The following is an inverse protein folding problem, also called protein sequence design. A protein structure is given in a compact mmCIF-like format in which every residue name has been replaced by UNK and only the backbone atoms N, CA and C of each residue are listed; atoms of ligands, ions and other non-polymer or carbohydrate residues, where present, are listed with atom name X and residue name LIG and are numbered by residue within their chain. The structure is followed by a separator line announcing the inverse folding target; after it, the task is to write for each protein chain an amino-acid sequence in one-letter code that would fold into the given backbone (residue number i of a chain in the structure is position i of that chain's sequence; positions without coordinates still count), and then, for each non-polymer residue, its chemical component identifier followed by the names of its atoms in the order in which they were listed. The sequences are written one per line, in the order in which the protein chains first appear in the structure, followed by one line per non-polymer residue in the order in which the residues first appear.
data_IF_182155121405
#
_entry.id   IF_182155121405
#
_cell.length_a   1.000
_cell.length_b   1.000
_cell.length_c   1.000
_cell.angle_alpha   90.00
_cell.angle_beta   90.00
_cell.angle_gamma   90.00
#
_symmetry.space_group_name_H-M   'P 1'
#
loop_
_entity.id
_entity.type
_entity.pdbx_description
1 polymer ?
#
# COMPACT_ATOMS: atom_id res chain seq x y z
N UNK A 1 -8.87 19.14 -4.52
CA UNK A 1 -7.95 18.73 -3.35
C UNK A 1 -8.78 17.66 -2.90
N UNK A 2 -7.68 16.76 -2.63
CA UNK A 2 -8.04 14.76 -2.16
C UNK A 2 -8.63 15.07 -0.70
N UNK A 3 -9.33 14.83 -0.41
CA UNK A 3 -9.68 14.65 1.09
C UNK A 3 -10.32 13.38 1.34
N UNK A 4 -10.44 12.98 2.60
CA UNK A 4 -10.83 11.99 3.52
C UNK A 4 -11.25 12.09 4.61
N UNK A 5 -12.17 11.42 5.00
CA UNK A 5 -13.09 11.36 6.37
C UNK A 5 -13.02 9.96 6.47
N UNK A 6 -13.33 10.03 7.93
CA UNK A 6 -13.79 8.73 8.87
C UNK A 6 -15.34 9.05 9.92
N UNK A 7 -15.62 8.49 9.86
CA UNK A 7 -16.96 8.76 10.40
C UNK A 7 -17.13 7.49 11.81
N UNK A 8 -16.72 7.91 12.87
CA UNK A 8 -17.38 7.05 14.22
C UNK A 8 -18.67 6.19 14.37
N UNK A 9 -18.70 4.58 13.99
CA UNK A 9 -19.55 4.19 14.22
C UNK A 9 -20.19 3.82 15.41
N UNK A 10 -18.97 2.62 16.17
CA UNK A 10 -19.06 2.22 17.42
C UNK A 10 -17.94 1.71 17.73
N UNK A 11 -17.88 1.18 18.58
CA UNK A 11 -16.13 0.65 19.38
C UNK A 11 -15.40 1.76 18.72
N UNK A 12 -14.39 0.27 18.19
CA UNK A 12 -13.48 1.33 17.47
C UNK A 12 -13.47 1.10 16.04
N UNK A 13 -14.75 1.41 15.51
CA UNK A 13 -14.98 1.08 14.22
C UNK A 13 -15.43 2.26 13.74
N UNK A 14 -15.07 2.61 12.05
CA UNK A 14 -15.31 4.31 12.04
C UNK A 14 -15.64 3.77 9.96
N UNK A 15 -16.37 4.53 9.59
CA UNK A 15 -16.86 4.40 7.94
C UNK A 15 -15.90 5.26 7.69
N UNK A 16 -14.64 5.02 6.56
CA UNK A 16 -14.08 6.08 5.86
C UNK A 16 -14.38 6.06 4.69
N UNK A 17 -14.40 7.31 4.24
CA UNK A 17 -14.48 7.69 2.64
C UNK A 17 -13.74 9.00 1.64
N UNK A 18 -13.16 8.84 0.65
CA UNK A 18 -12.87 10.09 -0.09
C UNK A 18 -12.98 10.42 -1.06
N UNK A 19 -12.49 11.38 -1.68
CA UNK A 19 -12.47 12.15 -2.75
C UNK A 19 -13.45 11.42 -3.50
N UNK A 20 -13.00 10.12 -4.08
CA UNK A 20 -13.44 9.25 -4.87
C UNK A 20 -14.67 8.58 -4.79
N UNK A 21 -15.58 9.12 -3.58
CA UNK A 21 -16.38 8.32 -3.05
C UNK A 21 -16.73 6.60 -2.61
N UNK A 22 -15.66 6.20 -2.79
CA UNK A 22 -15.39 4.44 -2.02
C UNK A 22 -15.67 4.77 -0.30
N UNK A 23 -16.25 3.77 0.19
CA UNK A 23 -16.31 3.85 1.19
C UNK A 23 -14.96 2.60 1.58
N UNK A 24 -14.64 2.84 3.06
CA UNK A 24 -14.07 1.53 3.59
C UNK A 24 -14.44 1.54 5.61
N UNK A 25 -14.11 0.13 5.81
CA UNK A 25 -13.93 0.06 6.80
C UNK A 25 -13.34 -0.08 7.76
N UNK A 26 -13.53 0.89 8.30
CA UNK A 26 -12.04 1.08 9.61
C UNK A 26 -11.77 -0.01 11.33
N UNK A 27 -11.26 -0.54 11.37
CA UNK A 27 -11.50 -1.41 12.96
C UNK A 27 -10.55 -1.18 13.73
N UNK A 28 -10.21 -0.31 14.61
CA UNK A 28 -8.78 -0.38 15.43
C UNK A 28 -8.61 -1.98 16.01
N UNK A 29 -9.73 -2.43 16.25
CA UNK A 29 -10.04 -3.88 16.94
C UNK A 29 -10.12 -4.94 15.86
N UNK A 30 -9.63 -4.79 14.90
CA UNK A 30 -9.28 -5.52 13.38
C UNK A 30 -10.63 -6.85 13.41
N UNK A 31 -11.60 -6.19 13.93
CA UNK A 31 -12.80 -7.75 13.71
C UNK A 31 -13.44 -7.62 12.26
N UNK A 32 -13.73 -6.16 12.17
CA UNK A 32 -14.91 -5.88 11.03
C UNK A 32 -14.31 -5.16 9.76
N UNK A 33 -12.69 -4.74 9.99
CA UNK A 33 -12.15 -4.13 9.12
C UNK A 33 -10.85 -4.41 9.27
N UNK A 34 -9.77 -3.67 8.33
CA UNK A 34 -8.48 -3.78 8.81
C UNK A 34 -8.44 -2.16 9.54
N UNK A 35 -7.42 -2.44 10.77
CA UNK A 35 -6.91 -1.32 11.47
C UNK A 35 -6.05 0.00 10.96
N UNK A 36 -6.68 1.67 11.25
CA UNK A 36 -6.07 2.27 10.79
C UNK A 36 -4.41 2.39 10.00
N UNK A 37 -3.33 1.51 11.11
CA UNK A 37 -1.79 1.17 10.60
C UNK A 37 -1.66 0.23 9.35
N UNK A 38 -2.95 -0.87 9.81
CA UNK A 38 -2.84 -1.86 8.32
C UNK A 38 -3.11 -0.81 6.78
N UNK A 39 -3.74 -0.28 6.87
CA UNK A 39 -4.42 0.39 5.83
C UNK A 39 -3.20 1.37 5.08
N UNK A 40 -2.36 1.75 5.91
CA UNK A 40 -1.47 2.90 5.70
C UNK A 40 -0.63 1.74 5.15
N UNK A 41 -0.45 0.43 5.02
CA UNK A 41 0.52 -0.45 4.54
C UNK A 41 0.10 -0.82 3.48
N UNK A 42 -1.53 -1.48 3.44
CA UNK A 42 -2.12 -1.35 2.28
C UNK A 42 -1.86 0.09 1.07
N UNK A 43 -2.08 0.79 1.67
CA UNK A 43 -2.11 2.36 0.59
C UNK A 43 -0.57 1.79 0.49
N UNK A 44 0.58 1.59 1.07
CA UNK A 44 1.71 2.04 0.81
C UNK A 44 2.44 1.13 -0.30
N UNK A 45 1.78 -0.51 -0.34
CA UNK A 45 1.79 -1.04 -0.87
C UNK A 45 1.42 -0.97 -2.27
N UNK A 46 0.33 -0.80 -2.51
CA UNK A 46 -0.74 -0.09 -3.81
C UNK A 46 -0.35 0.96 -4.27
N UNK A 47 0.51 2.25 -3.87
CA UNK A 47 1.13 2.98 -4.41
C UNK A 47 2.45 2.33 -4.95
N UNK A 48 3.43 1.82 -4.40
CA UNK A 48 4.07 1.30 -5.28
C UNK A 48 4.09 0.28 -6.32
N UNK A 49 2.72 -0.47 -5.74
CA UNK A 49 2.26 -1.27 -7.09
C UNK A 49 2.41 -0.69 -8.18
N UNK A 50 1.07 0.36 -7.88
CA UNK A 50 0.66 1.33 -9.39
C UNK A 50 1.53 1.31 -10.11
N UNK A 51 3.26 1.92 -9.37
CA UNK A 51 3.94 2.82 -9.99
C UNK A 51 4.92 1.66 -10.96
N UNK A 52 4.84 0.64 -10.32
CA UNK A 52 5.74 -0.85 -10.75
C UNK A 52 4.97 -1.11 -12.21
N UNK A 53 3.55 -1.22 -11.91
CA UNK A 53 2.66 -1.92 -13.25
C UNK A 53 2.68 -1.02 -14.67
N UNK A 54 2.87 0.55 -13.67
CA UNK A 54 2.93 1.70 -14.98
C UNK A 54 3.93 1.83 -16.04
N UNK A 55 5.15 1.69 -15.03
CA UNK A 55 6.64 0.97 -15.65
C UNK A 55 6.73 0.11 -16.71
N UNK A 56 6.67 -0.94 -15.85
CA UNK A 56 6.51 -2.39 -16.78
C UNK A 56 5.87 -2.09 -17.90
N UNK A 57 4.59 -1.74 -17.85
CA UNK A 57 3.56 -1.56 -19.26
C UNK A 57 4.03 -0.60 -19.87
N UNK A 58 4.68 0.68 -19.74
CA UNK A 58 5.47 1.08 -20.53
C UNK A 58 6.58 0.72 -21.37
N UNK A 59 7.62 0.05 -20.86
CA UNK A 59 8.60 -0.75 -21.01
C UNK A 59 8.37 -2.19 -22.12
N UNK A 60 6.84 -1.87 -21.75
CA UNK A 60 6.82 -3.00 -22.65
C UNK A 60 6.41 -4.63 -22.42
N UNK A 61 7.48 -4.91 -20.62
CA UNK A 61 7.36 -5.60 -20.12
C UNK A 61 6.24 -7.07 -19.72
N UNK A 62 6.37 -7.91 -20.48
CA UNK A 62 5.24 -9.02 -20.36
C UNK A 62 4.77 -9.87 -18.95
N UNK A 63 4.75 -9.00 -17.68
CA UNK A 63 4.56 -9.27 -16.33
C UNK A 63 3.19 -9.92 -16.51
N UNK A 64 3.02 -11.15 -15.57
CA UNK A 64 1.60 -11.79 -16.23
C UNK A 64 1.13 -11.74 -14.34
N UNK A 65 2.01 -10.79 -13.53
CA UNK A 65 1.20 -11.16 -12.22
C UNK A 65 2.29 -10.01 -11.41
N UNK A 66 1.41 -8.99 -10.29
CA UNK A 66 2.86 -8.49 -9.23
C UNK A 66 2.09 -8.85 -7.72
N UNK A 67 2.79 -8.95 -6.95
CA UNK A 67 2.39 -8.63 -5.24
C UNK A 67 3.80 -7.86 -5.02
N UNK A 68 3.31 -7.34 -4.15
CA UNK A 68 3.52 -6.04 -3.07
C UNK A 68 3.32 -6.34 -1.81
N UNK A 69 4.43 -6.80 -0.87
CA UNK A 69 4.04 -7.53 0.66
C UNK A 69 4.98 -6.49 1.26
N UNK A 70 3.99 -6.07 2.51
CA UNK A 70 4.59 -5.14 3.35
C UNK A 70 5.23 -5.76 4.75
N UNK A 71 6.05 -5.53 5.17
CA UNK A 71 6.65 -6.43 6.55
C UNK A 71 7.09 -5.66 7.45
N UNK A 72 6.73 -5.35 8.85
CA UNK A 72 6.72 -3.80 9.09
C UNK A 72 6.54 -4.23 10.79
N UNK A 73 7.32 -3.39 11.36
CA UNK A 73 7.92 -3.49 13.35
C UNK A 73 6.91 -1.99 13.50
N UNK A 74 6.52 -1.58 14.79
CA UNK A 74 6.24 -0.71 15.35
C UNK A 74 6.93 -0.56 16.62
N UNK A 75 6.87 0.52 16.91
CA UNK A 75 7.47 1.43 18.25
C UNK A 75 6.66 0.28 19.57
N UNK A 76 7.32 -0.14 20.41
CA UNK A 76 6.75 -0.89 21.59
C UNK A 76 5.74 0.05 22.82
N UNK A 77 6.20 1.13 22.45
CA UNK A 77 5.11 2.36 23.57
C UNK A 77 4.99 3.67 22.28
N UNK A 78 3.57 4.32 23.00
CA UNK A 78 3.45 5.43 22.25
C UNK A 78 4.75 6.47 22.18
N UNK A 79 4.48 6.86 20.87
CA UNK A 79 3.53 6.91 19.38
C UNK A 79 4.43 6.02 19.07
N UNK A 80 3.24 4.72 19.01
CA UNK A 80 3.35 3.44 18.12
C UNK A 80 3.92 3.50 16.71
N UNK A 81 4.93 4.40 15.99
CA UNK A 81 4.99 4.62 14.70
C UNK A 81 5.31 3.53 14.45
N UNK A 82 5.71 3.38 13.00
CA UNK A 82 6.23 2.05 11.66
C UNK A 82 7.76 2.65 12.48
N UNK A 83 8.64 1.67 12.93
CA UNK A 83 10.15 1.36 12.70
C UNK A 83 10.87 1.25 12.03
N UNK A 84 9.95 0.33 11.13
CA UNK A 84 11.41 -0.10 9.95
C UNK A 84 9.72 -0.90 9.27
N UNK A 85 9.94 -0.74 7.28
CA UNK A 85 9.30 -1.14 6.67
C UNK A 85 9.76 -1.89 6.01
N UNK A 86 9.80 -3.36 5.42
CA UNK A 86 10.40 -3.92 4.04
C UNK A 86 9.39 -4.47 3.34
N UNK A 87 9.41 -3.77 1.95
CA UNK A 87 8.62 -3.78 0.96
C UNK A 87 9.46 -4.83 -0.01
N UNK A 88 8.60 -6.31 0.08
CA UNK A 88 8.67 -7.46 -0.89
C UNK A 88 8.26 -7.17 -2.41
N UNK A 89 8.58 -7.54 -3.41
CA UNK A 89 7.70 -7.53 -4.48
C UNK A 89 8.00 -8.60 -5.47
N UNK A 90 6.76 -9.36 -5.92
CA UNK A 90 6.87 -10.41 -6.24
C UNK A 90 6.50 -10.65 -7.91
N UNK A 91 7.13 -10.76 -8.63
CA UNK A 91 6.39 -10.42 -10.21
C UNK A 91 6.77 -11.46 -10.98
N UNK A 92 5.94 -12.04 -11.71
CA UNK A 92 5.64 -12.72 -12.31
C UNK A 92 5.64 -13.10 -13.58
N UNK A 93 5.91 -13.77 -14.96
CA UNK A 93 6.08 -13.89 -16.24
C UNK A 93 7.50 -13.61 -16.46
N UNK A 94 7.90 -13.51 -18.13
CA UNK A 94 9.31 -13.26 -18.47
C UNK A 94 9.53 -11.72 -18.61
N UNK A 95 9.77 -11.31 -17.05
CA UNK A 95 10.36 -10.20 -17.33
C UNK A 95 11.90 -9.95 -17.14
N UNK A 96 12.62 -9.10 -17.36
CA UNK A 96 13.87 -8.95 -17.00
C UNK A 96 13.81 -8.31 -15.65
N UNK A 97 14.93 -8.97 -15.19
CA UNK A 97 14.77 -8.41 -13.65
C UNK A 97 15.35 -7.29 -13.60
N UNK A 98 16.43 -6.43 -14.32
CA UNK A 98 16.63 -5.27 -14.30
C UNK A 98 15.60 -4.32 -14.68
N UNK A 99 14.19 -4.78 -15.32
CA UNK A 99 13.36 -3.68 -16.00
C UNK A 99 12.60 -3.65 -14.96
N UNK A 100 12.58 -4.90 -13.83
CA UNK A 100 11.87 -4.56 -12.23
C UNK A 100 12.51 -4.21 -11.18
N UNK A 101 14.14 -4.12 -10.75
CA UNK A 101 14.70 -3.47 -10.25
C UNK A 101 14.59 -1.82 -10.32
N UNK A 102 14.58 -1.75 -12.21
CA UNK A 102 14.52 0.08 -12.42
C UNK A 102 13.42 0.40 -11.99
N UNK A 103 12.02 -0.29 -12.42
CA UNK A 103 11.12 0.00 -11.68
C UNK A 103 10.89 0.26 -10.34
N UNK A 104 10.83 -0.32 -9.48
CA UNK A 104 10.85 -0.51 -8.13
C UNK A 104 12.00 1.16 -7.78
N UNK A 105 13.00 1.11 -8.27
CA UNK A 105 13.72 2.10 -7.87
C UNK A 105 13.28 3.42 -7.76
N UNK A 106 12.59 3.60 -9.32
CA UNK A 106 11.65 4.64 -9.86
C UNK A 106 10.57 5.24 -9.19
N UNK A 107 9.82 4.14 -8.33
CA UNK A 107 8.88 4.04 -7.56
C UNK A 107 9.16 5.24 -6.48
N UNK A 108 10.39 4.18 -5.57
CA UNK A 108 10.96 4.89 -4.38
C UNK A 108 11.24 6.26 -4.44
N UNK A 109 12.12 6.69 -5.78
CA UNK A 109 12.68 7.97 -5.47
C UNK A 109 12.19 9.18 -6.20
N UNK A 110 10.73 8.98 -7.05
CA UNK A 110 10.22 9.70 -7.82
C UNK A 110 8.57 10.26 -7.43
N UNK A 111 8.57 8.90 -7.73
CA UNK A 111 6.88 8.37 -7.27
C UNK A 111 5.76 8.11 -5.92
N UNK A 112 6.55 7.70 -5.01
CA UNK A 112 6.06 7.71 -3.51
C UNK A 112 6.98 8.28 -2.26
#
# INVERSE_FOLDING_TARGET
MTEARTTWVADQRFDGIASSGHRIVVDGDKKSGNSPMELVLIGLCGCTGYDVVSILTKKREPFTSLEVRAEAERAASPPTVYTEIRLVYRVGGKVSRKAVEDAVRLSEEKYC
#
